data_IF_966892083774
#
_entry.id   IF_966892083774
#
_cell.length_a   1.000
_cell.length_b   1.000
_cell.length_c   1.000
_cell.angle_alpha   90.00
_cell.angle_beta   90.00
_cell.angle_gamma   90.00
#
_symmetry.space_group_name_H-M   'P 1'
#
loop_
_entity.id
_entity.type
_entity.pdbx_description
1 polymer ?
#
# COMPACT_ATOMS: atom_id res chain seq x y z
N UNK A 1 -40.72 -29.34 57.10
CA UNK A 1 -39.07 -29.15 56.94
C UNK A 1 -39.29 -28.85 55.43
N UNK A 2 -38.62 -27.00 55.22
CA UNK A 2 -38.62 -26.92 53.92
C UNK A 2 -37.14 -26.37 53.42
N UNK A 3 -36.80 -27.25 52.56
CA UNK A 3 -35.21 -27.39 52.08
C UNK A 3 -35.29 -26.43 50.54
N UNK A 4 -34.62 -25.18 51.08
CA UNK A 4 -34.30 -24.03 50.42
C UNK A 4 -33.10 -25.01 49.16
N UNK A 5 -33.43 -24.31 48.23
CA UNK A 5 -32.69 -24.87 46.85
C UNK A 5 -32.14 -23.84 46.44
N UNK A 6 -30.70 -23.26 47.21
CA UNK A 6 -30.10 -21.85 46.11
C UNK A 6 -29.56 -22.11 45.04
N UNK A 7 -29.83 -21.85 43.57
CA UNK A 7 -29.07 -21.90 42.48
C UNK A 7 -28.29 -20.81 42.54
N UNK A 8 -27.03 -21.57 42.03
CA UNK A 8 -26.19 -20.73 41.90
C UNK A 8 -25.99 -20.37 40.31
N UNK A 9 -25.97 -19.08 39.44
CA UNK A 9 -25.57 -18.97 38.71
C UNK A 9 -24.27 -18.69 38.47
N UNK A 10 -23.34 -19.42 37.92
CA UNK A 10 -22.24 -19.16 37.33
C UNK A 10 -21.98 -18.30 35.85
N UNK A 11 -22.29 -16.40 36.02
CA UNK A 11 -21.65 -15.81 34.79
C UNK A 11 -20.25 -16.07 34.35
N UNK A 12 -20.28 -16.74 33.33
CA UNK A 12 -19.37 -16.97 32.37
C UNK A 12 -18.94 -15.81 31.54
N UNK A 13 -18.16 -15.05 32.52
CA UNK A 13 -17.59 -13.36 31.38
C UNK A 13 -16.75 -14.46 30.66
N UNK A 14 -16.90 -14.35 29.45
CA UNK A 14 -16.08 -14.43 28.00
C UNK A 14 -15.31 -13.28 28.13
N UNK A 15 -13.89 -13.46 28.41
CA UNK A 15 -12.52 -12.28 28.37
C UNK A 15 -12.09 -12.36 26.93
N UNK A 16 -13.34 -12.01 25.91
CA UNK A 16 -12.61 -11.88 24.60
C UNK A 16 -10.98 -11.07 24.36
N UNK A 17 -10.15 -11.78 24.04
CA UNK A 17 -9.04 -11.09 23.84
C UNK A 17 -9.38 -10.21 22.85
N UNK A 18 -8.88 -8.68 23.09
CA UNK A 18 -8.80 -8.13 22.12
C UNK A 18 -7.79 -8.06 21.36
N UNK A 19 -7.39 -8.44 20.11
CA UNK A 19 -6.25 -8.67 19.43
C UNK A 19 -5.76 -7.04 19.70
N UNK A 20 -4.15 -6.90 19.66
CA UNK A 20 -3.53 -5.92 20.02
C UNK A 20 -4.25 -5.43 18.77
N UNK A 21 -3.97 -3.70 19.19
CA UNK A 21 -3.80 -2.95 17.69
C UNK A 21 -2.47 -2.86 16.61
N UNK A 22 -2.84 -3.18 15.69
CA UNK A 22 -1.58 -3.17 14.11
C UNK A 22 -0.62 -2.23 14.25
N UNK A 23 0.70 -2.27 14.11
CA UNK A 23 1.75 -1.40 14.63
C UNK A 23 1.75 -1.01 12.53
N UNK A 24 1.81 0.48 11.94
CA UNK A 24 1.37 0.99 10.74
C UNK A 24 2.88 1.50 10.66
N UNK A 25 3.97 0.73 9.67
CA UNK A 25 4.98 1.35 9.00
C UNK A 25 4.77 2.50 8.14
N UNK A 26 5.63 3.49 8.24
CA UNK A 26 5.44 4.25 6.87
C UNK A 26 6.70 5.18 6.75
N UNK A 27 6.94 5.23 5.48
CA UNK A 27 7.91 5.42 4.79
C UNK A 27 8.07 7.50 4.82
N UNK A 28 9.19 7.77 4.99
CA UNK A 28 9.23 9.73 4.96
C UNK A 28 9.95 9.64 4.03
N UNK A 29 9.87 9.80 2.63
CA UNK A 29 10.91 9.64 1.71
C UNK A 29 11.88 10.46 1.74
N UNK A 30 11.22 12.17 1.73
CA UNK A 30 12.47 13.30 2.10
C UNK A 30 13.08 13.40 3.30
N UNK A 31 12.63 12.73 4.46
CA UNK A 31 13.26 12.59 5.52
C UNK A 31 14.22 11.59 5.67
N UNK A 32 14.11 10.79 4.80
CA UNK A 32 15.36 9.04 5.18
C UNK A 32 14.89 8.60 6.28
N UNK A 33 13.01 8.35 6.43
CA UNK A 33 13.20 7.20 7.57
C UNK A 33 11.98 6.44 7.51
N UNK A 34 11.71 5.48 8.37
CA UNK A 34 10.55 4.75 8.63
C UNK A 34 10.36 5.33 9.64
N UNK A 35 8.61 5.28 10.21
CA UNK A 35 8.41 5.39 11.40
C UNK A 35 6.97 4.23 11.61
N UNK A 36 7.36 3.82 13.06
CA UNK A 36 6.23 2.78 13.44
C UNK A 36 4.94 3.69 14.04
N UNK A 37 3.85 3.35 13.83
CA UNK A 37 2.87 4.01 14.99
C UNK A 37 1.62 3.18 15.32
N UNK A 38 1.88 3.08 16.72
CA UNK A 38 0.56 2.36 17.23
C UNK A 38 -0.70 2.39 16.63
N UNK A 39 -1.52 1.82 16.32
CA UNK A 39 -3.00 2.36 15.26
C UNK A 39 -4.14 2.68 16.38
N UNK A 40 -3.98 1.97 17.92
CA UNK A 40 -4.25 2.20 18.92
C UNK A 40 -4.58 3.38 19.46
N UNK A 41 -3.24 3.76 19.55
CA UNK A 41 -3.36 5.60 19.91
C UNK A 41 -2.75 6.75 18.88
N UNK A 42 -2.52 6.01 17.93
CA UNK A 42 -1.89 7.05 16.75
C UNK A 42 -0.69 7.81 17.03
N UNK A 43 -0.28 7.30 18.19
CA UNK A 43 1.59 7.24 18.61
C UNK A 43 2.68 6.85 17.48
N UNK A 44 3.64 7.39 17.41
CA UNK A 44 4.69 7.28 17.20
C UNK A 44 5.77 6.68 17.75
N UNK A 45 5.52 5.08 17.90
CA UNK A 45 6.58 4.29 18.70
C UNK A 45 8.33 4.17 18.12
N UNK A 46 8.59 4.39 16.90
CA UNK A 46 9.62 4.36 16.85
C UNK A 46 10.27 5.03 15.59
N UNK A 47 11.40 5.16 15.21
CA UNK A 47 12.03 5.58 13.91
C UNK A 47 13.35 4.76 13.53
N UNK A 48 13.26 4.45 12.32
CA UNK A 48 14.95 3.57 11.72
C UNK A 48 15.27 4.95 10.58
N UNK A 49 16.84 5.00 11.05
CA UNK A 49 17.18 6.16 10.17
C UNK A 49 18.21 5.28 9.12
N UNK A 50 18.26 5.73 8.26
CA UNK A 50 19.26 5.36 6.93
C UNK A 50 18.53 5.13 5.77
N UNK A 51 17.35 5.03 5.48
CA UNK A 51 16.29 4.63 5.04
C UNK A 51 16.19 6.01 3.95
N UNK A 52 17.25 6.22 2.93
CA UNK A 52 17.23 7.29 1.97
C UNK A 52 16.06 7.25 0.88
N UNK A 53 15.34 7.99 1.27
CA UNK A 53 14.03 8.40 -0.15
C UNK A 53 13.64 7.17 -0.54
N UNK A 54 12.81 6.38 0.78
CA UNK A 54 11.84 5.06 0.71
C UNK A 54 10.51 5.77 0.40
N UNK A 55 10.27 5.48 -0.81
CA UNK A 55 9.09 5.31 -1.38
C UNK A 55 7.78 3.86 -0.87
N UNK A 56 7.99 3.14 -1.56
CA UNK A 56 7.12 2.03 -1.05
C UNK A 56 7.99 1.16 0.20
N UNK A 57 7.12 0.38 0.61
CA UNK A 57 7.16 -0.32 1.70
C UNK A 57 5.98 -1.43 1.64
N UNK A 58 6.70 -2.79 2.58
CA UNK A 58 5.81 -3.43 2.67
C UNK A 58 6.88 -4.21 4.10
N UNK A 59 5.88 -5.17 4.71
CA UNK A 59 6.39 -6.11 6.33
C UNK A 59 6.51 -7.24 5.06
N UNK A 60 6.75 -7.83 6.47
CA UNK A 60 6.88 -9.70 6.13
C UNK A 60 5.61 -10.06 6.87
N UNK A 61 4.82 -10.87 6.20
CA UNK A 61 3.53 -11.38 7.34
C UNK A 61 3.63 -11.92 8.69
N UNK A 62 4.57 -12.48 9.24
CA UNK A 62 5.35 -12.27 10.59
C UNK A 62 5.78 -11.16 11.45
N UNK A 63 5.49 -9.78 10.35
CA UNK A 63 6.38 -8.45 10.62
C UNK A 63 7.53 -8.65 10.98
N UNK A 64 8.35 -9.66 11.06
CA UNK A 64 9.93 -9.94 11.36
C UNK A 64 10.56 -8.71 10.54
N UNK A 65 10.51 -8.41 9.24
CA UNK A 65 11.16 -7.32 8.11
C UNK A 65 9.99 -6.64 7.84
N UNK A 66 10.87 -5.33 7.33
CA UNK A 66 10.43 -4.41 6.96
C UNK A 66 10.90 -4.39 5.42
N UNK A 67 11.48 -4.16 4.41
CA UNK A 67 11.27 -4.56 2.92
C UNK A 67 11.16 -2.60 2.43
N UNK A 68 11.73 -1.60 2.21
CA UNK A 68 11.68 -0.46 1.80
C UNK A 68 12.49 -0.26 0.84
N UNK A 69 12.10 0.35 -0.44
CA UNK A 69 12.17 0.92 -1.45
C UNK A 69 12.72 2.23 -2.05
N UNK A 70 14.00 2.42 -2.37
CA UNK A 70 14.73 3.83 -2.79
C UNK A 70 13.85 4.47 -3.78
N UNK A 71 13.22 5.59 -4.03
CA UNK A 71 13.11 6.24 -5.08
C UNK A 71 14.84 6.89 -5.55
N UNK A 72 15.41 7.34 -4.84
CA UNK A 72 17.03 7.85 -5.57
C UNK A 72 17.46 6.91 -6.68
N UNK A 73 17.66 7.82 -7.23
CA UNK A 73 18.79 7.05 -8.42
C UNK A 73 19.91 7.82 -8.24
N UNK A 74 21.72 6.93 -7.82
CA UNK A 74 22.60 7.32 -8.33
C UNK A 74 22.98 7.42 -10.36
N UNK A 75 23.90 8.41 -10.62
CA UNK A 75 23.52 9.07 -12.22
C UNK A 75 24.59 7.47 -12.43
N UNK A 76 23.88 7.17 -13.12
CA UNK A 76 25.32 6.02 -14.33
C UNK A 76 26.27 7.02 -14.57
N UNK A 77 27.60 6.24 -14.65
CA UNK A 77 28.52 6.31 -15.50
C UNK A 77 28.45 6.55 -17.17
N UNK A 78 28.94 7.64 -18.11
CA UNK A 78 28.99 7.08 -19.57
C UNK A 78 29.36 5.89 -19.64
N UNK A 79 28.46 5.08 -20.85
CA UNK A 79 28.68 3.72 -21.16
C UNK A 79 28.50 2.63 -20.33
N UNK A 80 27.94 3.12 -19.06
CA UNK A 80 27.66 1.81 -18.43
C UNK A 80 26.25 1.49 -18.73
N UNK A 81 25.67 0.19 -18.45
CA UNK A 81 24.39 -0.56 -19.00
C UNK A 81 23.40 -0.33 -18.08
N UNK A 82 22.19 -0.31 -18.96
CA UNK A 82 21.15 0.57 -18.02
C UNK A 82 20.67 -0.79 -17.18
N UNK A 83 21.22 -1.87 -17.12
CA UNK A 83 21.13 -2.82 -15.72
C UNK A 83 22.05 -2.44 -14.29
N UNK A 84 22.86 -1.67 -14.25
CA UNK A 84 23.66 -1.75 -13.50
C UNK A 84 23.14 -1.37 -12.60
N UNK A 85 23.51 -1.42 -11.40
CA UNK A 85 22.37 -1.37 -9.84
C UNK A 85 23.06 -0.18 -9.54
N UNK A 86 21.85 1.32 -9.26
CA UNK A 86 21.93 2.37 -8.93
C UNK A 86 21.14 2.96 -8.01
N UNK A 87 20.53 2.13 -7.38
CA UNK A 87 19.87 2.33 -6.20
C UNK A 87 19.47 1.50 -5.14
N UNK A 88 18.23 1.50 -4.07
CA UNK A 88 18.80 0.17 -2.77
C UNK A 88 17.38 -0.31 -2.77
N UNK A 89 17.31 -1.46 -2.45
CA UNK A 89 15.87 -1.75 -1.27
C UNK A 89 17.03 -2.22 -0.08
N UNK A 90 15.77 -1.74 1.03
CA UNK A 90 16.51 -1.59 2.87
C UNK A 90 15.80 -2.47 3.32
N UNK A 91 16.36 -3.38 4.00
CA UNK A 91 15.97 -4.35 5.15
C UNK A 91 16.06 -4.06 6.38
N UNK A 92 15.07 -3.95 6.99
CA UNK A 92 14.57 -2.99 8.46
C UNK A 92 14.44 -4.45 9.17
N UNK A 93 14.86 -4.41 10.16
CA UNK A 93 14.31 -5.57 11.44
C UNK A 93 14.38 -4.79 12.66
N UNK A 94 12.49 -4.81 12.38
CA UNK A 94 11.72 -3.74 13.83
C UNK A 94 12.59 -3.68 15.15
N UNK A 95 12.66 -5.33 15.59
CA UNK A 95 13.13 -5.15 16.92
C UNK A 95 14.30 -4.86 17.45
N UNK A 96 15.26 -4.91 16.14
CA UNK A 96 16.99 -4.18 16.80
C UNK A 96 17.03 -2.63 16.31
N UNK A 97 15.91 -2.40 15.84
CA UNK A 97 15.81 -0.63 15.48
C UNK A 97 16.57 -0.10 14.42
N UNK A 98 17.19 -0.85 13.36
CA UNK A 98 17.72 -0.27 12.22
C UNK A 98 18.03 -1.19 11.13
N UNK A 99 18.54 -0.91 9.83
CA UNK A 99 18.73 -1.46 8.68
C UNK A 99 20.03 -2.26 8.65
N UNK A 100 19.63 -3.28 9.06
CA UNK A 100 20.12 -4.68 8.71
C UNK A 100 21.27 -4.97 7.69
N UNK A 101 20.56 -4.45 6.22
CA UNK A 101 21.28 -4.75 4.91
C UNK A 101 20.79 -3.82 4.08
N UNK A 102 21.17 -4.02 2.57
CA UNK A 102 20.97 -3.31 1.44
C UNK A 102 21.12 -3.98 -0.30
N UNK A 103 20.14 -3.91 -0.46
CA UNK A 103 20.49 -4.98 -1.74
C UNK A 103 20.33 -4.05 -2.88
N UNK A 104 21.18 -4.00 -3.78
CA UNK A 104 21.44 -2.92 -4.99
C UNK A 104 20.21 -3.50 -5.90
N UNK A 105 19.99 -2.26 -6.51
CA UNK A 105 19.01 -2.89 -7.53
C UNK A 105 18.89 -1.70 -8.83
N UNK A 106 18.62 -2.05 -9.75
CA UNK A 106 19.06 -0.91 -11.45
C UNK A 106 17.86 -0.42 -11.41
N UNK A 107 18.11 0.52 -11.25
CA UNK A 107 16.73 2.51 -11.01
C UNK A 107 15.72 2.15 -9.96
N UNK A 108 15.65 3.30 -10.19
CA UNK A 108 14.12 4.15 -8.56
C UNK A 108 13.40 2.76 -7.87
N UNK A 109 13.09 2.02 -6.92
CA UNK A 109 12.39 1.40 -6.39
C UNK A 109 10.91 2.62 -6.07
N UNK A 110 10.11 2.08 -6.99
CA UNK A 110 8.81 2.60 -6.53
C UNK A 110 7.92 2.01 -5.36
N UNK A 111 7.02 1.41 -5.52
CA UNK A 111 6.24 0.65 -5.07
C UNK A 111 6.59 -0.70 -4.72
N UNK A 112 6.04 -1.43 -3.42
CA UNK A 112 6.43 -3.02 -3.59
C UNK A 112 4.93 -3.73 -3.35
N UNK A 113 4.90 -5.27 -3.27
CA UNK A 113 4.37 -5.87 -2.99
C UNK A 113 5.40 -7.48 -2.60
N UNK A 114 4.53 -7.80 -1.13
CA UNK A 114 4.90 -9.30 -1.02
C UNK A 114 4.03 -9.95 -0.98
N UNK A 115 4.48 -11.28 -1.01
CA UNK A 115 3.55 -12.57 -1.61
C UNK A 115 3.07 -13.05 -0.14
N UNK A 116 2.09 -13.65 -0.25
CA UNK A 116 1.11 -14.35 1.03
C UNK A 116 2.15 -15.31 2.01
N UNK A 117 2.74 -15.72 1.48
CA UNK A 117 3.93 -16.51 2.06
C UNK A 117 5.54 -15.92 2.58
N UNK A 118 5.52 -14.78 2.40
CA UNK A 118 6.17 -14.12 2.75
C UNK A 118 7.83 -14.18 1.82
N UNK A 119 7.82 -15.01 0.98
CA UNK A 119 8.92 -15.06 0.35
C UNK A 119 9.59 -14.24 -0.53
N UNK A 120 8.38 -13.51 -1.52
CA UNK A 120 8.67 -12.66 -2.64
C UNK A 120 8.13 -11.41 -2.06
N UNK A 121 9.73 -10.36 -3.21
CA UNK A 121 9.21 -9.01 -2.82
C UNK A 121 9.49 -8.58 -4.46
N UNK A 122 8.03 -7.58 -5.08
CA UNK A 122 8.09 -7.29 -6.23
C UNK A 122 8.17 -5.85 -6.18
N UNK A 123 9.12 -5.86 -6.57
CA UNK A 123 9.34 -3.84 -7.00
C UNK A 123 9.54 -3.37 -7.76
N UNK A 124 8.44 -2.46 -8.24
CA UNK A 124 8.11 -1.75 -9.39
C UNK A 124 9.05 -0.82 -9.92
N UNK A 125 9.74 -0.89 -11.14
CA UNK A 125 11.04 0.08 -11.40
C UNK A 125 10.52 1.09 -12.87
N UNK A 126 9.81 2.18 -12.21
CA UNK A 126 9.21 2.59 -13.69
C UNK A 126 9.91 3.81 -14.78
N UNK A 127 11.44 4.04 -14.51
CA UNK A 127 12.03 4.69 -15.32
C UNK A 127 12.82 2.94 -16.43
N UNK A 128 12.86 1.58 -16.14
CA UNK A 128 13.40 0.09 -16.35
C UNK A 128 12.38 -0.41 -17.27
N UNK A 129 10.92 -0.22 -16.75
CA UNK A 129 9.53 -1.27 -17.28
C UNK A 129 9.72 -2.29 -16.58
N UNK A 130 9.71 -2.70 -16.01
CA UNK A 130 9.67 -4.13 -15.24
C UNK A 130 9.81 -4.00 -13.37
N UNK A 131 9.45 -5.18 -13.35
CA UNK A 131 9.28 -5.17 -11.52
C UNK A 131 10.22 -6.17 -11.54
N UNK A 132 11.25 -5.85 -10.35
CA UNK A 132 12.39 -6.78 -10.09
C UNK A 132 11.57 -8.05 -8.67
N UNK A 133 12.03 -9.35 -8.17
CA UNK A 133 11.49 -10.20 -7.74
C UNK A 133 12.59 -10.17 -6.83
N UNK A 134 12.97 -10.21 -5.67
CA UNK A 134 13.54 -10.03 -4.23
C UNK A 134 12.83 -11.37 -3.88
N UNK A 135 14.08 -12.01 -3.75
CA UNK A 135 13.57 -13.74 -2.47
C UNK A 135 14.16 -13.90 -1.21
N UNK A 136 13.45 -13.43 -0.35
CA UNK A 136 13.66 -13.05 0.98
C UNK A 136 14.75 -14.82 1.53
N UNK A 137 14.66 -15.50 0.90
CA UNK A 137 15.30 -16.74 1.55
C UNK A 137 17.07 -16.26 0.91
N UNK A 138 17.12 -16.08 -0.01
CA UNK A 138 18.72 -16.16 -0.55
C UNK A 138 18.81 -14.35 -0.60
N UNK A 139 18.15 -13.68 -0.31
CA UNK A 139 18.12 -11.99 0.49
C UNK A 139 18.84 -11.66 -1.17
N UNK A 140 18.36 -12.35 -2.30
CA UNK A 140 18.87 -11.32 -3.64
C UNK A 140 17.83 -11.05 -4.81
N UNK A 141 17.80 -9.96 -5.89
CA UNK A 141 16.92 -10.06 -6.98
C UNK A 141 17.28 -11.50 -7.78
N UNK A 142 16.35 -11.95 -7.11
CA UNK A 142 16.07 -14.21 -8.38
C UNK A 142 15.61 -13.86 -9.96
N UNK A 143 15.07 -12.64 -10.21
CA UNK A 143 14.63 -12.28 -11.68
C UNK A 143 14.03 -10.92 -11.80
N UNK A 144 13.84 -10.34 -13.23
CA UNK A 144 13.39 -9.06 -13.54
C UNK A 144 11.99 -9.70 -14.39
N UNK A 145 11.05 -9.19 -14.08
CA UNK A 145 10.14 -9.25 -15.16
C UNK A 145 9.39 -7.87 -15.72
N UNK A 146 9.88 -7.81 -17.60
CA UNK A 146 9.35 -6.78 -17.56
C UNK A 146 7.89 -6.89 -17.96
N UNK A 147 7.41 -5.76 -17.72
CA UNK A 147 5.55 -5.38 -17.88
C UNK A 147 5.08 -4.38 -18.83
N UNK A 148 5.58 -3.33 -18.63
CA UNK A 148 5.63 -2.18 -19.75
C UNK A 148 6.27 -0.74 -19.58
N UNK A 149 5.87 0.23 -19.77
CA UNK A 149 6.11 1.34 -19.99
C UNK A 149 5.80 2.04 -18.67
N UNK A 150 6.64 2.52 -17.52
CA UNK A 150 6.55 3.03 -16.67
C UNK A 150 5.25 1.87 -15.45
N UNK A 151 6.14 1.07 -15.04
CA UNK A 151 4.93 0.26 -14.07
C UNK A 151 5.18 1.43 -12.94
N UNK A 152 3.69 1.29 -11.45
CA UNK A 152 3.42 1.94 -10.80
C UNK A 152 3.49 1.35 -9.52
N UNK A 153 2.21 -0.21 -9.41
CA UNK A 153 1.94 -0.02 -8.51
C UNK A 153 1.53 -1.95 -8.73
N UNK A 154 2.00 -2.89 -7.82
CA UNK A 154 1.63 -4.14 -7.70
C UNK A 154 0.57 -4.59 -6.83
N UNK A 155 -0.41 -5.04 -6.98
CA UNK A 155 -1.32 -6.30 -6.48
C UNK A 155 -0.92 -7.25 -6.61
N UNK A 156 -1.25 -8.68 -5.14
CA UNK A 156 -0.84 -10.09 -5.34
C UNK A 156 -2.09 -10.46 -4.46
N UNK A 157 -2.74 -12.03 -5.51
CA UNK A 157 -4.10 -12.30 -4.50
C UNK A 157 -3.65 -13.06 -3.83
N UNK A 158 -4.75 -13.00 -3.16
CA UNK A 158 -4.48 -13.85 -1.43
C UNK A 158 -4.27 -15.26 -1.48
N UNK A 159 -4.44 -15.94 -2.55
CA UNK A 159 -3.78 -17.13 -2.61
C UNK A 159 -1.93 -17.32 -3.24
N UNK A 160 -1.78 -16.32 -3.49
CA UNK A 160 -0.30 -15.90 -3.74
C UNK A 160 -0.01 -16.47 -5.64
N UNK A 161 -0.99 -17.23 -6.34
CA UNK A 161 -0.70 -17.00 -7.27
C UNK A 161 -0.37 -16.09 -8.73
N UNK A 162 -0.96 -15.00 -8.65
CA UNK A 162 -1.49 -13.83 -9.31
C UNK A 162 -1.02 -13.09 -8.78
N UNK A 163 -0.40 -11.74 -9.58
CA UNK A 163 0.36 -10.56 -9.68
C UNK A 163 0.01 -9.66 -10.90
N UNK A 164 -0.57 -8.39 -10.00
CA UNK A 164 -1.51 -7.67 -11.24
C UNK A 164 -0.42 -6.08 -11.29
N UNK A 165 0.54 -5.77 -12.21
CA UNK A 165 0.89 -4.29 -12.14
C UNK A 165 0.70 -3.30 -13.01
N UNK A 166 0.50 -1.92 -12.72
CA UNK A 166 -0.63 -1.36 -13.56
C UNK A 166 0.75 -0.15 -13.98
N UNK A 167 0.89 -0.16 -15.55
CA UNK A 167 1.74 0.19 -15.66
C UNK A 167 1.28 1.98 -16.72
N UNK A 168 1.29 2.83 -16.26
CA UNK A 168 1.02 4.37 -16.35
C UNK A 168 1.64 4.86 -17.30
N UNK A 169 2.65 4.53 -17.69
CA UNK A 169 2.97 4.90 -19.45
C UNK A 169 2.70 3.98 -20.87
N UNK A 170 1.95 2.73 -20.31
CA UNK A 170 1.07 1.74 -21.33
C UNK A 170 -0.19 1.64 -21.32
N UNK A 171 -1.01 2.71 -20.53
CA UNK A 171 -1.95 2.72 -20.14
C UNK A 171 -2.98 1.40 -19.80
N UNK A 172 -1.63 0.77 -19.35
CA UNK A 172 -2.70 -0.75 -19.33
C UNK A 172 -2.46 -1.38 -17.92
N UNK A 173 -3.05 -2.20 -17.62
CA UNK A 173 -2.14 -3.61 -16.57
C UNK A 173 -1.98 -4.98 -16.95
N UNK A 174 -1.15 -5.23 -16.35
CA UNK A 174 -0.85 -7.15 -17.05
C UNK A 174 -0.98 -8.36 -16.01
N UNK A 175 -1.27 -8.95 -16.02
CA UNK A 175 -1.16 -9.75 -15.24
C UNK A 175 0.19 -11.14 -15.20
N UNK A 176 0.73 -11.40 -13.80
CA UNK A 176 1.63 -12.10 -13.91
C UNK A 176 1.35 -13.65 -13.23
N UNK A 177 1.65 -14.92 -13.94
CA UNK A 177 1.76 -15.85 -12.75
C UNK A 177 2.92 -16.09 -12.09
N UNK A 178 2.38 -16.22 -10.63
CA UNK A 178 3.78 -16.15 -10.33
C UNK A 178 4.25 -17.50 -10.04
N UNK A 179 3.72 -18.71 -10.18
CA UNK A 179 4.57 -19.80 -10.67
C UNK A 179 5.50 -19.86 -11.66
N UNK A 180 4.82 -19.25 -13.16
CA UNK A 180 6.23 -19.40 -13.99
C UNK A 180 6.72 -17.88 -14.19
N UNK A 181 6.70 -16.92 -13.37
CA UNK A 181 7.19 -15.37 -13.94
C UNK A 181 6.52 -14.62 -15.03
N UNK A 182 5.87 -14.87 -15.29
CA UNK A 182 5.67 -14.59 -17.00
C UNK A 182 4.07 -13.89 -16.60
N UNK A 183 4.49 -12.59 -17.56
CA UNK A 183 3.21 -11.83 -18.04
C UNK A 183 2.30 -12.83 -18.86
N UNK A 184 0.57 -13.19 -18.27
CA UNK A 184 0.15 -13.85 -19.27
C UNK A 184 -0.89 -13.18 -19.97
N UNK A 185 -1.24 -12.33 -19.26
CA UNK A 185 -2.52 -11.13 -20.15
C UNK A 185 -2.51 -9.69 -19.98
N UNK A 186 -2.92 -9.46 -20.86
CA UNK A 186 -2.73 -7.42 -20.43
C UNK A 186 -4.43 -7.13 -20.19
N UNK A 187 -4.49 -5.97 -19.08
CA UNK A 187 -6.02 -5.70 -18.59
C UNK A 187 -6.30 -4.26 -19.29
N UNK A 188 -7.25 -3.54 -19.43
CA UNK A 188 -8.11 -2.27 -19.36
C UNK A 188 -7.68 -1.94 -18.37
N UNK A 189 -7.41 -0.31 -18.63
CA UNK A 189 -7.35 0.42 -17.15
C UNK A 189 -7.62 1.55 -17.05
N UNK A 190 -7.94 2.52 -18.30
CA UNK A 190 -8.14 3.58 -18.55
C UNK A 190 -6.68 4.25 -18.84
N UNK A 191 -6.59 5.63 -18.65
CA UNK A 191 -5.51 6.19 -18.87
C UNK A 191 -4.37 6.50 -17.68
N UNK A 192 -3.41 6.06 -17.84
CA UNK A 192 -2.07 6.75 -16.55
C UNK A 192 -2.50 5.95 -15.68
N UNK A 193 -2.74 4.40 -15.81
CA UNK A 193 -2.81 3.62 -14.25
C UNK A 193 -1.86 4.14 -13.24
N UNK A 194 -2.36 4.02 -12.03
CA UNK A 194 -1.25 4.06 -11.16
C UNK A 194 -1.41 3.14 -9.68
N UNK A 195 -2.36 3.84 -8.52
CA UNK A 195 -2.75 3.11 -7.47
C UNK A 195 -4.04 1.93 -7.51
N UNK A 196 -3.46 0.68 -7.09
CA UNK A 196 -4.90 0.03 -7.34
C UNK A 196 -5.07 -0.85 -5.99
N UNK A 197 -6.59 -1.19 -5.81
CA UNK A 197 -6.64 -2.20 -4.56
C UNK A 197 -7.75 -2.90 -5.55
N UNK A 198 -7.60 -4.14 -4.74
CA UNK A 198 -8.55 -5.04 -4.85
C UNK A 198 -10.64 -4.75 -4.15
N UNK A 199 -11.17 -5.01 -5.00
CA UNK A 199 -12.69 -5.44 -4.09
C UNK A 199 -12.33 -6.66 -2.99
N UNK A 200 -13.03 -6.63 -1.78
CA UNK A 200 -12.95 -7.77 -0.74
C UNK A 200 -12.54 -9.39 -1.66
N UNK A 201 -13.68 -9.94 -2.28
CA UNK A 201 -13.57 -10.82 -3.23
C UNK A 201 -12.74 -11.13 -4.05
N UNK A 202 -12.06 -10.25 -4.73
CA UNK A 202 -10.67 -9.97 -5.62
C UNK A 202 -11.10 -10.05 -7.32
N UNK A 203 -12.47 -9.83 -7.04
CA UNK A 203 -13.55 -9.75 -8.74
C UNK A 203 -13.01 -8.65 -9.78
N UNK A 204 -12.71 -7.66 -8.89
CA UNK A 204 -12.03 -6.37 -9.59
C UNK A 204 -11.30 -5.42 -8.94
N UNK A 205 -10.67 -4.83 -9.64
CA UNK A 205 -9.50 -3.87 -9.49
C UNK A 205 -10.08 -2.75 -9.96
N UNK A 206 -9.64 -1.69 -8.65
CA UNK A 206 -10.10 0.04 -8.91
C UNK A 206 -9.00 0.57 -8.98
N UNK A 207 -9.01 1.20 -9.65
CA UNK A 207 -7.92 1.87 -10.31
C UNK A 207 -7.57 2.92 -10.43
N UNK A 208 -6.43 4.11 -9.98
CA UNK A 208 -6.72 5.46 -10.39
C UNK A 208 -6.01 5.99 -11.20
N UNK A 209 -6.56 6.60 -11.96
CA UNK A 209 -6.15 7.63 -13.34
C UNK A 209 -5.72 8.60 -13.13
N UNK A 210 -4.96 9.31 -12.61
CA UNK A 210 -4.67 10.99 -12.31
C UNK A 210 -4.68 11.99 -13.51
N UNK A 211 -4.49 11.68 -14.55
CA UNK A 211 -4.97 12.47 -15.88
C UNK A 211 -6.18 12.74 -15.89
N UNK A 212 -7.19 11.46 -16.01
CA UNK A 212 -8.10 11.72 -16.36
C UNK A 212 -9.00 12.27 -14.74
N UNK A 213 -8.95 12.35 -13.82
CA UNK A 213 -9.19 12.11 -12.28
C UNK A 213 -10.63 11.30 -11.95
N UNK A 214 -10.45 10.35 -12.45
CA UNK A 214 -11.14 8.94 -12.24
C UNK A 214 -10.81 8.22 -11.73
N UNK A 215 -11.54 6.74 -10.77
CA UNK A 215 -11.12 5.40 -10.58
C UNK A 215 -11.79 4.80 -11.69
N UNK A 216 -11.38 3.63 -12.75
CA UNK A 216 -11.53 2.75 -13.14
C UNK A 216 -12.03 1.43 -12.68
N UNK A 217 -12.89 0.30 -12.52
CA UNK A 217 -13.54 -0.35 -11.95
C UNK A 217 -13.27 -1.57 -13.27
N UNK A 218 -12.01 -2.40 -13.21
CA UNK A 218 -11.55 -3.41 -13.99
C UNK A 218 -12.05 -5.09 -13.49
N UNK A 219 -12.91 -5.83 -14.26
CA UNK A 219 -13.17 -7.06 -13.96
C UNK A 219 -12.02 -8.03 -14.16
N UNK A 220 -11.67 -8.83 -12.91
CA UNK A 220 -10.67 -9.52 -13.15
C UNK A 220 -10.78 -10.42 -14.12
N UNK A 221 -11.89 -10.97 -14.36
CA UNK A 221 -12.13 -12.18 -15.26
C UNK A 221 -12.26 -12.03 -16.62
N UNK A 222 -12.44 -10.67 -17.31
CA UNK A 222 -12.75 -9.93 -18.27
C UNK A 222 -11.72 -9.34 -18.64
N UNK A 223 -10.91 -8.78 -17.88
CA UNK A 223 -9.94 -7.94 -18.00
C UNK A 223 -10.54 -6.46 -18.39
N UNK A 224 -11.42 -6.43 -18.73
CA UNK A 224 -12.59 -4.92 -18.94
C UNK A 224 -12.46 -4.09 -18.39
N UNK A 225 -12.78 -2.81 -18.72
CA UNK A 225 -13.26 -1.49 -17.87
C UNK A 225 -14.75 -1.92 -17.55
N UNK A 226 -15.33 -2.23 -16.60
CA UNK A 226 -16.69 -2.21 -16.57
C UNK A 226 -17.60 -0.95 -15.70
N UNK A 227 -16.81 0.23 -15.22
CA UNK A 227 -17.27 1.10 -14.62
C UNK A 227 -16.24 2.24 -14.50
N UNK A 228 -16.70 3.56 -14.37
CA UNK A 228 -15.80 4.47 -14.03
C UNK A 228 -16.24 5.10 -13.00
N UNK A 229 -15.21 5.38 -11.86
CA UNK A 229 -16.06 7.22 -11.15
C UNK A 229 -15.27 8.21 -11.27
N UNK A 230 -16.08 9.46 -11.43
CA UNK A 230 -15.47 10.46 -11.66
C UNK A 230 -15.25 11.32 -10.25
N UNK A 231 -14.06 11.37 -9.65
CA UNK A 231 -13.32 11.85 -8.30
C UNK A 231 -13.09 13.23 -8.19
N UNK A 232 -12.33 13.41 -9.02
CA UNK A 232 -11.49 14.66 -8.76
C UNK A 232 -10.27 15.02 -9.28
N UNK A 233 -9.64 15.78 -9.92
CA UNK A 233 -8.26 16.47 -10.31
C UNK A 233 -7.11 15.19 -9.38
N UNK A 234 -6.65 14.88 -10.33
CA UNK A 234 -5.16 14.32 -9.24
C UNK A 234 -5.43 13.38 -8.57
N UNK A 235 -6.27 12.21 -8.44
CA UNK A 235 -6.41 10.99 -8.03
C UNK A 235 -5.61 10.09 -7.60
N UNK A 236 -4.96 9.82 -6.59
CA UNK A 236 -3.53 8.79 -6.33
C UNK A 236 -3.65 7.81 -5.43
N UNK A 237 -4.35 8.67 -3.81
CA UNK A 237 -4.50 7.31 -3.33
C UNK A 237 -4.92 6.52 -3.38
N UNK A 238 -5.81 5.09 -3.33
CA UNK A 238 -6.54 4.75 -2.88
C UNK A 238 -6.87 3.14 -2.26
N UNK A 239 -7.83 2.99 -1.25
CA UNK A 239 -7.49 1.64 -0.52
C UNK A 239 -9.18 0.80 -0.19
N UNK A 240 -9.53 -0.05 0.16
CA UNK A 240 -10.84 0.11 0.80
C UNK A 240 -11.30 -0.39 2.04
N UNK A 241 -12.39 0.26 2.01
CA UNK A 241 -12.01 0.21 3.74
C UNK A 241 -12.84 -1.28 4.75
N UNK A 242 -12.83 -1.36 5.78
CA UNK A 242 -12.91 -2.51 6.49
C UNK A 242 -14.63 -3.46 6.14
N UNK A 243 -15.49 -2.51 5.71
CA UNK A 243 -16.74 -3.57 5.17
C UNK A 243 -16.82 -4.04 3.70
N UNK A 244 -15.14 -3.85 3.04
CA UNK A 244 -15.66 -4.16 1.86
C UNK A 244 -15.96 -4.00 1.07
N UNK A 245 -16.37 -2.96 1.25
CA UNK A 245 -17.47 -2.01 0.09
C UNK A 245 -17.57 -0.23 -0.01
N UNK A 246 -16.87 0.41 0.89
CA UNK A 246 -16.20 1.30 0.91
C UNK A 246 -14.79 1.55 0.89
N UNK A 247 -14.77 2.12 -0.67
CA UNK A 247 -13.57 2.38 -1.43
C UNK A 247 -13.25 4.39 -1.01
N UNK A 248 -12.31 4.70 -0.51
CA UNK A 248 -11.59 5.27 0.16
C UNK A 248 -10.61 6.15 -1.06
N UNK A 249 -10.44 7.40 -1.82
CA UNK A 249 -9.94 7.80 -2.81
C UNK A 249 -9.28 9.39 -2.37
N UNK A 250 -7.92 9.86 -2.71
CA UNK A 250 -7.40 10.73 -2.21
C UNK A 250 -7.18 11.76 -3.33
N UNK A 251 -8.26 13.08 -4.02
CA UNK A 251 -7.80 13.89 -4.82
C UNK A 251 -7.35 14.80 -4.55
N UNK A 252 -5.96 15.27 -5.02
CA UNK A 252 -4.64 16.00 -4.28
C UNK A 252 -4.89 17.20 -5.05
N UNK A 253 -5.40 17.74 -5.87
CA UNK A 253 -5.30 18.94 -6.57
C UNK A 253 -6.84 19.37 -5.44
N UNK A 254 -7.47 18.63 -5.40
CA UNK A 254 -9.13 19.75 -5.04
C UNK A 254 -9.10 19.21 -3.53
N UNK A 255 -8.39 18.91 -2.58
CA UNK A 255 -7.99 19.10 -1.02
C UNK A 255 -9.15 18.56 -0.68
N UNK A 256 -9.35 17.07 -1.13
CA UNK A 256 -10.48 16.07 -0.70
C UNK A 256 -10.51 14.60 -0.76
N UNK A 257 -10.66 13.90 0.14
CA UNK A 257 -11.05 12.82 0.42
C UNK A 257 -12.24 12.33 0.16
N UNK A 258 -12.52 11.48 -0.52
CA UNK A 258 -13.59 10.52 -1.59
C UNK A 258 -13.95 9.36 -0.37
N UNK A 259 -14.96 9.20 -0.28
CA UNK A 259 -15.73 7.52 -0.23
C UNK A 259 -17.04 7.30 -0.93
N UNK A 260 -16.42 6.64 -1.60
CA UNK A 260 -17.36 5.85 -2.47
C UNK A 260 -17.73 4.35 -2.40
N UNK A 261 -19.04 4.47 -2.28
CA UNK A 261 -19.83 3.06 -2.40
C UNK A 261 -19.83 2.26 -3.54
N UNK A 262 -19.39 0.97 -3.28
CA UNK A 262 -18.74 0.50 -4.76
C UNK A 262 -19.72 -0.63 -5.31
N UNK A 263 -20.85 -0.30 -4.36
CA UNK A 263 -22.26 -1.03 -5.08
C UNK A 263 -23.40 -0.28 -5.90
N UNK A 264 -23.42 0.81 -4.94
CA UNK A 264 -24.58 2.33 -5.33
C UNK A 264 -23.64 3.19 -6.11
N UNK A 265 -22.44 3.53 -6.37
CA UNK A 265 -21.52 4.70 -6.46
C UNK A 265 -21.83 5.97 -5.62
N UNK A 266 -22.87 6.17 -4.60
CA UNK A 266 -22.91 7.07 -3.70
C UNK A 266 -22.02 7.34 -3.55
N UNK A 267 -21.39 9.02 -3.51
CA UNK A 267 -19.88 9.77 -3.09
C UNK A 267 -20.23 10.02 -2.10
N UNK A 268 -19.18 10.54 -0.72
CA UNK A 268 -19.35 11.02 0.30
C UNK A 268 -17.95 11.75 -0.05
N UNK A 269 -17.90 13.23 0.37
CA UNK A 269 -16.46 13.79 0.79
C UNK A 269 -15.99 14.46 1.86
N UNK A 270 -15.18 14.12 2.11
CA UNK A 270 -13.95 15.25 3.51
C UNK A 270 -12.99 16.29 3.17
N UNK A 271 -13.29 17.27 3.01
CA UNK A 271 -12.19 18.40 2.93
C UNK A 271 -10.61 17.96 3.82
N UNK A 272 -9.93 17.87 3.04
CA UNK A 272 -8.15 17.43 3.73
C UNK A 272 -7.32 18.04 2.36
N UNK A 273 -6.64 19.59 3.62
CA UNK A 273 -5.87 20.60 3.32
C UNK A 273 -4.56 20.40 3.54
N UNK A 274 -3.52 20.61 3.12
CA UNK A 274 -3.38 20.66 1.72
C UNK A 274 -2.99 19.20 1.41
N UNK A 275 -3.61 18.67 0.21
CA UNK A 275 -2.91 18.15 -0.96
C UNK A 275 -3.27 16.53 -0.49
N UNK A 276 -4.45 16.11 -0.08
CA UNK A 276 -4.06 14.47 0.32
C UNK A 276 -3.57 13.65 -0.45
N UNK A 277 -2.49 12.53 0.10
CA UNK A 277 -1.84 12.06 -0.74
C UNK A 277 -1.84 10.27 -1.01
N UNK A 278 -0.93 9.78 -0.74
CA UNK A 278 -1.52 7.71 -0.29
C UNK A 278 -2.16 8.07 0.61
N UNK A 279 -3.09 6.62 0.66
CA UNK A 279 -3.71 6.71 1.94
C UNK A 279 -3.73 5.27 2.27
N UNK A 280 -3.75 4.84 3.14
CA UNK A 280 -4.12 3.47 3.95
C UNK A 280 -5.15 3.02 4.62
N UNK A 281 -6.11 2.24 4.33
CA UNK A 281 -7.20 1.51 5.37
C UNK A 281 -6.40 0.60 6.39
N UNK A 282 -6.52 1.06 8.05
CA UNK A 282 -5.59 0.35 8.71
C UNK A 282 -6.89 -0.32 9.20
N UNK A 283 -6.67 -2.13 8.80
CA UNK A 283 -7.75 -2.54 9.13
C UNK A 283 -7.96 -3.37 10.47
N UNK A 284 -9.26 -3.58 10.46
CA UNK A 284 -9.95 -4.12 11.86
C UNK A 284 -10.14 -2.62 12.89
N UNK A 285 -9.22 -1.41 12.55
CA UNK A 285 -9.30 -0.51 13.10
C UNK A 285 -10.85 0.91 13.15
N UNK A 286 -11.23 0.51 11.96
CA UNK A 286 -11.77 1.43 11.20
C UNK A 286 -11.32 2.93 10.91
N UNK A 287 -10.56 2.95 11.19
CA UNK A 287 -9.45 4.30 10.59
C UNK A 287 -9.03 4.20 8.92
N UNK A 288 -8.63 5.39 8.51
CA UNK A 288 -7.87 5.67 6.96
C UNK A 288 -6.90 6.46 7.47
N UNK A 289 -5.53 6.64 7.14
CA UNK A 289 -4.27 6.95 7.76
C UNK A 289 -4.73 7.75 5.64
N UNK A 290 -4.50 9.45 5.76
CA UNK A 290 -4.10 9.64 4.98
C UNK A 290 -3.18 10.46 4.97
N UNK A 291 -2.13 10.88 4.67
CA UNK A 291 -0.81 11.45 4.16
C UNK A 291 -0.95 13.13 3.28
N UNK A 292 -0.58 13.68 3.81
CA UNK A 292 -0.04 15.07 3.00
C UNK A 292 0.97 15.07 1.72
N UNK A 293 0.71 15.40 0.54
CA UNK A 293 1.87 15.32 -0.69
C UNK A 293 2.87 17.45 -0.10
N UNK A 294 1.91 18.07 0.81
CA UNK A 294 2.87 19.12 1.02
C UNK A 294 3.31 19.77 2.91
N UNK A 295 3.12 18.74 3.97
CA UNK A 295 2.74 19.06 5.10
C UNK A 295 3.58 17.70 5.50
N UNK A 296 4.28 17.75 7.12
CA UNK A 296 4.70 16.68 7.36
C UNK A 296 3.73 16.03 8.30
N UNK A 297 2.10 15.40 8.07
CA UNK A 297 1.14 15.42 8.64
C UNK A 297 0.78 13.89 7.94
N UNK A 298 -0.03 13.31 8.93
CA UNK A 298 -1.20 12.38 8.61
C UNK A 298 -2.34 12.72 9.10
N UNK A 299 -3.51 12.54 8.16
CA UNK A 299 -5.06 12.72 9.09
C UNK A 299 -5.81 11.56 9.11
N UNK A 300 -6.17 11.19 9.79
CA UNK A 300 -6.60 9.98 10.73
C UNK A 300 -8.08 9.92 10.46
N UNK A 301 -8.34 9.53 9.73
CA UNK A 301 -10.26 9.64 9.54
C UNK A 301 -10.94 8.38 9.84
N UNK A 302 -12.02 8.59 10.59
CA UNK A 302 -13.20 7.60 10.63
C UNK A 302 -13.79 7.01 9.48
N UNK A 303 -13.41 5.74 9.38
CA UNK A 303 -14.15 5.25 7.80
C UNK A 303 -15.59 5.52 7.70
N UNK A 304 -16.33 5.61 8.44
CA UNK A 304 -17.79 5.44 8.93
C UNK A 304 -18.48 6.77 8.62
N UNK A 305 -17.69 7.61 9.67
CA UNK A 305 -18.73 8.84 9.68
C UNK A 305 -17.92 9.92 8.64
N UNK A 306 -16.42 9.75 8.05
CA UNK A 306 -15.66 10.57 7.25
C UNK A 306 -15.64 11.50 8.02
N UNK A 307 -14.61 11.64 8.87
CA UNK A 307 -14.19 13.06 9.53
C UNK A 307 -12.80 12.46 9.97
N UNK A 308 -12.21 13.69 10.43
CA UNK A 308 -10.70 13.57 10.78
C UNK A 308 -11.50 13.06 12.27
N UNK A 309 -10.11 12.40 13.31
CA UNK A 309 -10.47 12.28 14.40
C UNK A 309 -9.39 12.26 14.83
N UNK A 310 -8.21 12.07 14.64
CA UNK A 310 -6.41 12.57 14.65
C UNK A 310 -5.87 13.29 14.11
N UNK A 311 -4.28 12.98 13.81
CA UNK A 311 -3.67 13.97 13.06
C UNK A 311 -2.47 13.64 13.85
N UNK A 312 -1.60 12.70 12.93
CA UNK A 312 -0.33 12.45 13.14
C UNK A 312 0.83 13.23 12.60
N UNK A 313 1.53 14.41 13.42
CA UNK A 313 2.60 14.57 13.27
C UNK A 313 4.12 14.41 13.08
N UNK A 314 4.76 14.66 11.89
CA UNK A 314 5.50 13.70 11.35
C UNK A 314 7.24 14.05 11.40
N UNK A 315 7.71 13.83 12.10
CA UNK A 315 9.30 14.69 11.96
C UNK A 315 9.69 15.27 11.04
N UNK A 316 9.23 15.06 9.47
CA UNK A 316 9.56 15.66 8.42
C UNK A 316 9.07 14.64 7.33
N UNK A 317 9.38 15.25 6.03
CA UNK A 317 8.94 15.02 4.78
C UNK A 317 7.93 13.92 4.66
N UNK A 318 7.29 13.23 3.51
CA UNK A 318 5.89 13.66 2.99
C UNK A 318 6.11 11.55 3.27
N UNK A 319 4.76 11.34 3.54
CA UNK A 319 4.61 9.73 3.91
C UNK A 319 3.75 8.94 2.69
N UNK A 320 4.61 7.98 2.14
CA UNK A 320 4.26 7.39 1.21
C UNK A 320 3.38 5.97 1.36
N UNK A 321 3.78 4.60 0.90
CA UNK A 321 2.64 3.28 0.88
C UNK A 321 3.14 2.96 2.17
N UNK A 322 2.50 3.02 3.37
CA UNK A 322 2.73 2.60 4.55
C UNK A 322 2.15 0.84 4.36
N UNK A 323 3.29 0.09 4.96
CA UNK A 323 2.36 -1.50 5.88
C UNK A 323 2.02 -1.52 7.16
N UNK A 324 1.05 -2.41 6.95
CA UNK A 324 0.31 -2.60 8.47
C UNK A 324 0.44 -4.08 8.41
N UNK A 325 0.81 -4.21 10.02
CA UNK A 325 1.53 -5.13 10.58
C UNK A 325 0.16 -5.60 11.64
N UNK A 326 -0.17 -6.90 11.95
CA UNK A 326 -1.18 -7.25 12.94
C UNK A 326 -0.40 -8.00 14.35
N UNK A 327 -0.57 -7.24 15.37
CA UNK A 327 0.05 -8.11 16.62
C UNK A 327 -0.65 -9.11 17.08
#
# INVERSE_FOLDING_TARGET
MNRLILTFSLLLLSAQSALAAPTVYIPLGSANVVIAVDAATDAITATYTDVYEAHGLVATPDGEYLIAGSFRETPLKPGQPKDTPNSTLFFIHPAHGHVMSTIPVAGSSHHQAITPDGRYVLSTHGMRGYVSVLDLESNTIARTVPTGRAPNYTLITKDGKRAFVSNSGSNNIVEIDLATWKVVRTLESGPAPEHMAFSGDESRIFVTNPRAGKVSVVDVRTGKVVQSYKVGKAVHGLDIGDDGRTLFVSAKKENKLVAIDTQSGDMRTLKLEPQPYHLNTITGTGKVYVSSAKKPLIWVVDQKTLKVVNTIKLPGGEAHQMAVVQE
#
